data_IF_933063974695
#
_entry.id   IF_933063974695
#
_cell.length_a   1.000
_cell.length_b   1.000
_cell.length_c   1.000
_cell.angle_alpha   90.00
_cell.angle_beta   90.00
_cell.angle_gamma   90.00
#
_symmetry.space_group_name_H-M   'P 1'
#
loop_
_entity.id
_entity.type
_entity.pdbx_description
1 polymer ?
#
# COMPACT_ATOMS: atom_id res chain seq x y z
N UNK A 1 -2.91 -3.71 -3.52
CA UNK A 1 -3.12 -2.25 -4.31
C UNK A 1 -2.70 -1.06 -3.30
N UNK A 2 -1.92 -0.62 -3.53
CA UNK A 2 -2.20 0.73 -3.14
C UNK A 2 -1.71 2.00 -4.41
N UNK A 3 -1.84 3.22 -3.61
CA UNK A 3 -1.15 4.24 -4.51
C UNK A 3 0.19 5.12 -4.14
N UNK A 4 0.75 5.09 -5.00
CA UNK A 4 1.85 5.98 -4.84
C UNK A 4 1.80 6.97 -5.63
N UNK A 5 2.43 8.19 -4.36
CA UNK A 5 2.36 9.73 -4.08
C UNK A 5 4.10 9.91 -4.41
N UNK A 6 4.22 11.18 -5.96
CA UNK A 6 5.25 11.41 -5.79
C UNK A 6 5.58 12.31 -4.74
N UNK A 7 6.31 11.70 -3.97
CA UNK A 7 6.88 12.90 -2.52
C UNK A 7 7.56 14.19 -2.80
N UNK A 8 7.96 14.56 -4.23
CA UNK A 8 8.66 15.38 -4.84
C UNK A 8 7.93 16.02 -5.61
N UNK A 9 6.84 16.06 -5.60
CA UNK A 9 6.00 17.01 -6.82
C UNK A 9 5.03 17.76 -5.36
N UNK A 10 4.97 19.25 -5.69
CA UNK A 10 4.03 19.86 -4.70
C UNK A 10 2.45 19.38 -5.60
N UNK A 11 1.54 19.17 -4.58
CA UNK A 11 0.80 19.49 -3.23
C UNK A 11 1.85 18.30 -2.52
N UNK A 12 2.29 17.33 -3.06
CA UNK A 12 2.42 15.62 -2.83
C UNK A 12 3.52 15.78 -1.45
N UNK A 13 4.82 16.79 -1.69
CA UNK A 13 5.84 16.92 -0.87
C UNK A 13 5.19 17.33 0.66
N UNK A 14 4.19 17.61 0.61
CA UNK A 14 3.72 17.65 2.27
C UNK A 14 2.97 16.05 2.60
N UNK A 15 3.35 15.79 3.76
CA UNK A 15 2.81 15.13 4.22
C UNK A 15 1.49 14.91 4.77
N UNK A 16 1.19 16.00 5.29
CA UNK A 16 -0.31 16.17 5.39
C UNK A 16 -0.93 16.25 4.68
N UNK A 17 -0.70 16.47 3.48
CA UNK A 17 -1.60 16.53 2.01
C UNK A 17 -1.50 15.05 1.87
N UNK A 18 -0.27 14.08 1.54
CA UNK A 18 -0.35 12.68 1.23
C UNK A 18 -1.32 11.80 2.42
N UNK A 19 -1.17 12.38 3.91
CA UNK A 19 -2.05 12.02 4.34
C UNK A 19 -3.53 11.96 4.18
N UNK A 20 -3.84 13.25 4.15
CA UNK A 20 -5.01 13.46 4.26
C UNK A 20 -6.21 13.14 2.90
N UNK A 21 -5.47 12.57 2.08
CA UNK A 21 -5.59 11.96 0.84
C UNK A 21 -5.68 10.54 1.01
N UNK A 22 -4.75 9.99 1.60
CA UNK A 22 -4.66 8.52 2.00
C UNK A 22 -5.82 8.23 3.11
N UNK A 23 -6.47 8.73 4.05
CA UNK A 23 -7.35 9.13 5.12
C UNK A 23 -8.79 9.45 4.96
N UNK A 24 -8.75 9.95 3.33
CA UNK A 24 -10.09 10.18 2.97
C UNK A 24 -10.71 8.69 1.88
N UNK A 25 -9.92 7.29 2.07
CA UNK A 25 -10.31 6.33 1.24
C UNK A 25 -11.57 5.43 2.38
N UNK A 26 -12.64 5.34 2.17
CA UNK A 26 -12.88 4.33 2.83
C UNK A 26 -12.16 3.08 1.87
N UNK A 27 -11.46 2.16 2.93
CA UNK A 27 -10.89 1.51 2.77
C UNK A 27 -11.99 -0.22 2.72
N UNK A 28 -12.97 -0.36 3.49
CA UNK A 28 -13.92 -1.33 3.26
C UNK A 28 -15.03 -0.91 2.12
N UNK A 29 -15.80 0.10 1.84
CA UNK A 29 -15.92 0.15 0.65
C UNK A 29 -15.46 -0.23 -0.83
N UNK A 30 -14.04 0.33 -0.72
CA UNK A 30 -13.09 -0.76 -1.61
C UNK A 30 -13.36 -1.73 -2.04
N UNK A 31 -12.75 -2.62 -0.72
CA UNK A 31 -12.95 -3.63 -0.58
C UNK A 31 -13.81 -5.14 -0.68
N UNK A 32 -15.03 -4.58 -0.12
CA UNK A 32 -16.37 -5.31 -0.29
C UNK A 32 -17.10 -4.83 -1.10
N UNK A 33 -17.46 -3.62 -1.59
CA UNK A 33 -18.02 -3.15 -2.39
C UNK A 33 -17.59 -2.96 -4.06
N UNK A 34 -16.54 -2.47 -4.42
CA UNK A 34 -16.05 -2.23 -5.62
C UNK A 34 -14.77 -3.79 -6.13
N UNK A 35 -14.26 -4.26 -5.07
CA UNK A 35 -13.69 -5.80 -5.41
C UNK A 35 -14.23 -6.92 -5.22
N UNK A 36 -15.81 -6.73 -4.22
CA UNK A 36 -16.72 -7.45 -4.06
C UNK A 36 -16.06 -9.07 -2.89
N UNK A 37 -15.59 -8.80 -1.89
CA UNK A 37 -14.96 -9.33 -0.80
C UNK A 37 -13.82 -10.20 -1.29
N UNK A 38 -13.01 -9.88 -2.85
CA UNK A 38 -11.85 -10.84 -2.71
C UNK A 38 -10.55 -10.47 -2.64
N UNK A 39 -10.58 -9.24 -1.52
CA UNK A 39 -9.39 -8.79 -1.02
C UNK A 39 -9.85 -8.00 0.54
N UNK A 40 -8.77 -8.07 1.47
CA UNK A 40 -9.07 -7.13 2.16
C UNK A 40 -8.78 -5.79 2.47
N UNK A 41 -9.24 -4.88 3.44
CA UNK A 41 -8.86 -3.58 3.47
C UNK A 41 -7.53 -3.52 4.18
N UNK A 42 -7.13 -2.42 3.57
CA UNK A 42 -5.42 -2.40 4.30
C UNK A 42 -5.15 -1.52 5.01
N UNK A 43 -5.10 -1.78 6.47
CA UNK A 43 -4.88 -1.03 7.93
C UNK A 43 -3.59 -0.63 7.60
N UNK A 44 -2.04 -1.27 7.39
CA UNK A 44 -0.85 -1.14 7.44
C UNK A 44 -0.23 -1.62 5.75
N UNK A 45 0.96 -0.86 6.15
CA UNK A 45 1.99 -0.87 4.93
C UNK A 45 2.48 -2.43 4.16
N UNK A 46 2.97 -3.08 5.31
CA UNK A 46 3.00 -4.55 5.61
C UNK A 46 1.49 -5.29 5.83
N UNK A 47 1.00 -6.12 4.56
CA UNK A 47 0.13 -7.19 4.88
C UNK A 47 0.15 -8.14 5.72
N UNK A 48 -1.17 -8.80 6.07
CA UNK A 48 -1.45 -9.97 6.92
C UNK A 48 -0.52 -11.35 6.21
N UNK A 49 -0.17 -11.96 7.08
CA UNK A 49 0.49 -13.27 6.71
C UNK A 49 1.94 -13.43 6.59
N UNK A 50 2.85 -12.35 6.90
CA UNK A 50 4.30 -11.62 7.68
C UNK A 50 4.67 -12.43 8.32
N UNK A 51 5.33 -13.26 9.00
CA UNK A 51 6.15 -13.37 9.65
C UNK A 51 6.58 -12.49 10.78
N UNK A 52 6.33 -12.60 11.80
CA UNK A 52 7.25 -11.71 13.31
C UNK A 52 8.83 -12.28 14.14
N UNK A 53 8.92 -12.14 14.82
CA UNK A 53 10.14 -12.73 15.83
C UNK A 53 9.51 -14.49 16.26
N UNK A 54 8.70 -14.15 16.60
CA UNK A 54 8.17 -15.29 17.60
C UNK A 54 7.11 -16.05 16.35
N UNK A 55 7.46 -17.40 16.89
CA UNK A 55 6.62 -18.23 15.69
C UNK A 55 5.26 -18.25 15.67
N UNK A 56 4.59 -18.09 14.66
CA UNK A 56 3.16 -18.13 14.64
C UNK A 56 2.82 -16.90 14.83
N UNK A 57 3.42 -15.21 15.02
CA UNK A 57 3.15 -14.21 15.16
C UNK A 57 2.90 -13.72 13.90
N UNK A 58 2.16 -12.57 13.51
CA UNK A 58 2.16 -12.10 12.19
C UNK A 58 2.72 -10.47 12.64
N UNK A 59 3.49 -9.94 11.79
CA UNK A 59 4.02 -8.35 11.44
C UNK A 59 2.77 -7.34 11.60
N UNK A 60 1.62 -7.59 10.69
CA UNK A 60 0.95 -6.48 11.07
C UNK A 60 0.10 -6.83 12.87
N UNK A 61 -0.26 -7.89 12.88
CA UNK A 61 -0.76 -8.03 14.38
C UNK A 61 0.18 -7.30 15.70
N UNK A 62 1.61 -7.62 15.46
CA UNK A 62 2.90 -6.71 16.46
C UNK A 62 2.75 -6.00 16.14
N UNK A 63 2.80 -5.03 14.85
CA UNK A 63 2.49 -3.57 14.73
C UNK A 63 1.39 -2.46 15.34
N UNK A 64 0.23 -3.68 15.12
CA UNK A 64 -0.69 -3.27 15.84
C UNK A 64 -1.09 -3.07 17.31
N UNK A 65 -0.26 -4.18 17.66
CA UNK A 65 -0.31 -4.16 19.58
C UNK A 65 0.91 -3.05 20.05
N UNK A 66 1.70 -2.62 19.51
CA UNK A 66 2.84 -1.44 19.70
C UNK A 66 2.24 -0.25 19.82
N UNK A 67 1.30 -0.19 18.31
CA UNK A 67 0.97 1.35 18.22
C UNK A 67 -0.71 1.26 19.12
N UNK A 68 -1.23 0.77 19.57
CA UNK A 68 -2.34 0.57 20.05
C UNK A 68 -3.30 0.73 19.34
N UNK A 69 -3.31 0.48 17.92
CA UNK A 69 -3.81 0.24 16.37
C UNK A 69 -3.75 0.19 15.59
N UNK A 70 -4.22 0.30 14.22
CA UNK A 70 -4.26 0.15 13.02
C UNK A 70 -3.66 1.97 12.61
N UNK A 71 -2.98 2.09 11.87
CA UNK A 71 -2.51 3.24 11.18
C UNK A 71 -4.11 3.89 10.17
N UNK A 72 -4.69 2.98 9.74
CA UNK A 72 -5.84 3.42 9.46
C UNK A 72 -7.51 2.79 10.19
N UNK A 73 -8.13 3.89 10.24
CA UNK A 73 -9.66 3.21 11.11
C UNK A 73 -11.09 2.41 9.81
N UNK A 74 -10.57 1.17 9.94
CA UNK A 74 -11.59 0.86 8.53
C UNK A 74 -12.72 1.01 9.23
N UNK A 75 -13.20 0.79 10.53
CA UNK A 75 -14.37 0.66 11.03
C UNK A 75 -14.76 2.26 11.55
N UNK A 76 -14.50 3.30 11.37
CA UNK A 76 -14.66 4.79 11.53
C UNK A 76 -14.44 5.45 10.35
N UNK A 77 -14.73 5.05 9.09
CA UNK A 77 -14.40 6.37 8.46
C UNK A 77 -14.37 7.34 8.00
N UNK A 78 -15.69 7.73 9.01
CA UNK A 78 -16.12 9.34 9.33
C UNK A 78 -14.86 9.96 10.21
N UNK A 79 -14.60 9.38 10.84
CA UNK A 79 -13.23 10.04 11.22
C UNK A 79 -12.22 10.17 11.02
N UNK A 80 -11.42 8.95 9.84
CA UNK A 80 -10.99 9.20 9.30
C UNK A 80 -10.75 10.34 7.84
N UNK A 81 -12.01 10.59 7.82
CA UNK A 81 -12.10 11.55 6.80
C UNK A 81 -12.30 13.05 7.72
N UNK A 82 -12.99 12.97 8.89
CA UNK A 82 -12.67 14.34 9.98
C UNK A 82 -10.92 14.87 10.08
N UNK A 83 -10.35 13.80 9.98
CA UNK A 83 -9.16 13.97 9.99
C UNK A 83 -8.12 14.41 8.62
N UNK A 84 -8.81 14.14 7.84
CA UNK A 84 -8.18 14.42 6.61
C UNK A 84 -8.31 16.00 6.50
N UNK A 85 -9.89 16.30 6.32
CA UNK A 85 -10.06 17.43 6.21
C UNK A 85 -9.36 18.76 7.10
N UNK A 86 -9.21 17.97 8.81
CA UNK A 86 -8.08 18.73 9.37
C UNK A 86 -6.87 18.94 8.86
N UNK A 87 -6.13 17.61 8.18
CA UNK A 87 -4.52 17.99 8.06
C UNK A 87 -5.12 18.80 6.69
N UNK A 88 -5.66 18.55 5.74
CA UNK A 88 -5.69 19.45 3.74
C UNK A 88 -5.85 20.64 5.02
N UNK A 89 -6.59 21.36 5.73
CA UNK A 89 -6.60 22.77 5.94
C UNK A 89 -5.30 23.47 6.82
N UNK A 90 -4.29 22.57 7.99
CA UNK A 90 -3.38 22.64 8.16
C UNK A 90 -2.32 22.73 6.81
N UNK A 91 -2.40 22.07 6.02
CA UNK A 91 -1.13 22.18 4.75
C UNK A 91 -1.85 23.09 4.14
N UNK A 92 -2.84 24.40 4.44
CA UNK A 92 -3.11 25.48 3.84
C UNK A 92 -4.58 25.45 2.59
N UNK A 93 -4.93 23.83 2.41
CA UNK A 93 -5.97 23.88 1.93
C UNK A 93 -7.26 23.79 2.49
N UNK A 94 -8.01 24.67 3.49
CA UNK A 94 -9.17 24.31 4.28
C UNK A 94 -10.05 24.05 2.87
N UNK A 95 -11.55 22.91 3.43
CA UNK A 95 -12.00 22.86 2.24
C UNK A 95 -11.59 22.77 0.85
N UNK A 96 -10.28 22.35 0.41
CA UNK A 96 -9.63 22.05 -1.10
C UNK A 96 -9.71 23.79 -1.48
N UNK A 97 -9.92 24.52 -0.67
CA UNK A 97 -9.47 26.27 -1.21
C UNK A 97 -7.95 26.09 -1.91
N UNK A 98 -7.69 26.32 -3.02
CA UNK A 98 -6.68 26.57 -3.94
C UNK A 98 -5.80 25.46 -4.02
N UNK A 99 -6.24 24.16 -3.94
CA UNK A 99 -5.58 22.82 -4.53
C UNK A 99 -5.68 23.10 -5.67
N UNK A 100 -4.49 22.47 -6.55
CA UNK A 100 -4.49 22.11 -7.87
C UNK A 100 -5.33 20.59 -8.09
N UNK A 101 -5.68 21.25 -9.97
CA UNK A 101 -6.16 19.77 -10.08
C UNK A 101 -5.02 18.95 -10.04
N UNK A 102 -5.27 17.91 -9.80
CA UNK A 102 -4.47 16.57 -9.73
C UNK A 102 -4.83 15.42 -10.98
N UNK A 103 -3.28 14.72 -11.22
CA UNK A 103 -3.90 13.80 -12.06
C UNK A 103 -3.40 12.36 -11.41
N UNK A 104 -4.60 11.35 -11.53
CA UNK A 104 -4.09 9.89 -10.82
C UNK A 104 -3.90 9.32 -12.11
N UNK A 105 -3.02 8.45 -12.68
CA UNK A 105 -2.44 7.53 -13.43
C UNK A 105 -2.77 6.29 -12.87
N UNK A 106 -3.39 5.20 -13.99
CA UNK A 106 -3.56 4.11 -13.99
C UNK A 106 -3.35 3.28 -14.96
N UNK A 107 -3.78 2.54 -15.41
CA UNK A 107 -3.48 1.13 -16.29
C UNK A 107 -5.12 0.42 -16.28
N UNK A 108 -5.44 0.13 -17.46
CA UNK A 108 -6.45 -0.67 -17.77
C UNK A 108 -7.21 -1.85 -17.91
N UNK A 109 -7.17 -2.47 -16.42
CA UNK A 109 -6.73 -3.76 -15.74
C UNK A 109 -7.35 -4.02 -14.74
N UNK A 110 -8.33 -4.88 -15.08
CA UNK A 110 -9.32 -5.41 -13.39
C UNK A 110 -10.04 -4.25 -13.17
N UNK A 111 -10.06 -4.33 -11.52
CA UNK A 111 -10.64 -2.92 -10.95
C UNK A 111 -9.81 -1.97 -10.69
N UNK A 112 -9.43 -1.53 -11.53
CA UNK A 112 -8.03 -0.15 -11.41
C UNK A 112 -8.84 0.67 -11.81
N UNK A 113 -9.88 0.97 -12.78
CA UNK A 113 -10.43 1.98 -13.09
C UNK A 113 -11.63 2.19 -12.56
N UNK A 114 -11.97 1.26 -11.49
CA UNK A 114 -13.45 1.97 -11.14
C UNK A 114 -12.49 2.08 -9.28
N UNK A 115 -11.34 2.26 -9.01
CA UNK A 115 -10.90 2.61 -7.98
C UNK A 115 -10.81 3.43 -8.06
N UNK A 116 -10.18 4.08 -9.69
CA UNK A 116 -9.64 5.36 -9.42
C UNK A 116 -11.14 6.29 -9.81
N UNK A 117 -11.92 6.02 -10.09
CA UNK A 117 -13.06 6.68 -10.55
C UNK A 117 -13.83 6.65 -9.06
N UNK A 118 -13.37 5.49 -7.74
CA UNK A 118 -13.72 5.51 -6.58
C UNK A 118 -13.27 6.75 -5.33
N UNK A 119 -11.81 6.65 -6.15
CA UNK A 119 -10.87 7.82 -5.34
C UNK A 119 -11.43 9.41 -5.92
N UNK A 120 -11.62 9.41 -7.08
CA UNK A 120 -12.36 10.91 -7.50
C UNK A 120 -13.32 11.18 -6.93
N UNK A 121 -14.08 10.23 -6.68
CA UNK A 121 -15.47 10.77 -5.70
C UNK A 121 -15.10 10.92 -4.09
N UNK A 122 -14.35 10.00 -3.75
CA UNK A 122 -13.71 10.21 -2.59
C UNK A 122 -12.94 11.72 -2.24
N UNK A 123 -12.53 11.71 -3.11
CA UNK A 123 -10.99 13.46 -3.07
C UNK A 123 -12.29 14.60 -2.92
N UNK A 124 -13.05 14.47 -3.98
CA UNK A 124 -14.22 15.84 -3.95
C UNK A 124 -14.81 16.00 -2.86
N UNK A 125 -14.91 14.86 -2.07
CA UNK A 125 -15.73 15.63 -0.72
C UNK A 125 -14.21 16.60 0.16
N UNK A 126 -13.02 16.20 -0.13
CA UNK A 126 -12.16 17.06 0.64
C UNK A 126 -12.72 18.53 -0.26
N UNK A 127 -13.14 18.56 -1.32
CA UNK A 127 -12.84 19.93 -2.49
C UNK A 127 -11.63 19.42 -3.51
N UNK A 128 -11.03 18.62 -3.69
CA UNK A 128 -10.55 18.00 -4.67
C UNK A 128 -10.78 17.84 -5.69
N UNK A 129 -10.05 18.67 -6.86
CA UNK A 129 -10.47 17.85 -7.95
C UNK A 129 -9.52 16.99 -8.81
N UNK A 130 -9.58 16.06 -9.13
CA UNK A 130 -8.47 15.08 -9.70
C UNK A 130 -9.40 14.32 -11.15
N UNK A 131 -8.04 14.63 -12.15
CA UNK A 131 -8.07 13.72 -13.46
C UNK A 131 -7.75 12.23 -13.22
N UNK A 132 -8.48 11.38 -14.01
CA UNK A 132 -8.02 10.00 -14.51
C UNK A 132 -7.07 9.95 -15.39
N UNK A 133 -6.11 9.35 -15.50
CA UNK A 133 -5.01 9.12 -16.86
C UNK A 133 -4.79 8.00 -16.93
N UNK A 134 -5.76 7.29 -18.05
CA UNK A 134 -5.88 5.91 -18.10
C UNK A 134 -4.22 5.24 -19.67
N UNK A 135 -3.37 4.35 -19.34
CA UNK A 135 -2.17 4.30 -19.98
C UNK A 135 -2.32 2.89 -20.22
N UNK A 136 -1.78 2.43 -20.83
CA UNK A 136 -1.43 0.88 -21.63
C UNK A 136 -0.21 0.56 -20.81
N UNK A 137 -0.21 -1.10 -20.42
CA UNK A 137 0.82 -1.24 -19.51
C UNK A 137 1.99 -1.16 -19.57
N UNK A 138 2.34 -0.91 -21.08
CA UNK A 138 3.75 -0.64 -21.91
C UNK A 138 4.06 0.77 -21.59
N UNK A 139 2.92 1.67 -21.50
CA UNK A 139 3.59 2.97 -21.26
C UNK A 139 3.59 3.42 -19.61
N UNK A 140 2.66 2.67 -19.03
CA UNK A 140 2.30 2.79 -17.52
C UNK A 140 3.78 2.51 -16.89
N UNK A 141 4.62 1.22 -16.89
CA UNK A 141 5.31 0.74 -16.27
C UNK A 141 6.76 1.81 -16.24
N UNK A 142 6.96 2.16 -17.51
CA UNK A 142 8.15 3.15 -17.50
C UNK A 142 8.31 4.93 -16.82
N UNK A 143 6.65 4.66 -17.41
CA UNK A 143 6.67 6.29 -16.75
C UNK A 143 6.25 6.67 -15.22
N UNK A 144 5.72 4.94 -14.33
CA UNK A 144 5.52 5.47 -13.28
C UNK A 144 7.06 4.94 -12.73
N UNK A 145 8.09 4.00 -13.02
CA UNK A 145 9.60 3.91 -13.02
C UNK A 145 10.35 5.47 -12.99
N UNK A 146 10.09 6.04 -13.94
CA UNK A 146 10.83 7.07 -14.15
C UNK A 146 10.45 8.64 -12.72
N UNK A 147 8.95 8.29 -12.36
CA UNK A 147 8.55 9.43 -11.49
C UNK A 147 7.65 10.45 -12.39
N UNK A 148 7.36 10.13 -13.52
CA UNK A 148 6.60 10.87 -14.44
C UNK A 148 5.36 10.70 -13.73
N UNK A 149 5.15 11.22 -12.86
CA UNK A 149 3.56 11.35 -12.32
C UNK A 149 3.33 11.89 -11.34
N UNK A 150 1.71 12.36 -10.71
CA UNK A 150 1.68 13.08 -9.75
C UNK A 150 1.30 12.15 -8.49
N UNK A 151 -0.04 11.28 -8.76
CA UNK A 151 -0.09 9.67 -8.16
C UNK A 151 -0.69 8.77 -8.89
N UNK A 152 -0.04 7.88 -8.82
CA UNK A 152 -0.87 6.31 -9.65
C UNK A 152 -0.67 5.22 -8.85
N UNK A 153 -1.44 4.25 -9.45
CA UNK A 153 -1.55 2.81 -9.00
C UNK A 153 -0.45 2.07 -9.06
N UNK A 154 -0.23 1.79 -7.73
CA UNK A 154 1.08 0.75 -7.24
C UNK A 154 0.16 -0.80 -6.65
N UNK A 155 1.20 -1.41 -6.75
CA UNK A 155 1.38 -2.80 -6.07
C UNK A 155 2.53 -3.74 -6.27
N UNK A 156 2.48 -4.54 -4.90
CA UNK A 156 3.34 -5.41 -5.00
C UNK A 156 2.93 -6.67 -4.62
N UNK A 157 3.66 -8.09 -4.79
CA UNK A 157 3.38 -9.16 -4.40
C UNK A 157 4.87 -9.89 -3.54
N UNK A 158 4.64 -10.28 -2.44
CA UNK A 158 5.73 -10.57 -1.69
C UNK A 158 6.85 -11.95 -2.50
N UNK A 159 7.90 -11.39 -2.25
CA UNK A 159 9.04 -12.73 -2.91
C UNK A 159 8.95 -13.64 -1.73
N UNK A 160 9.16 -13.39 -0.99
CA UNK A 160 9.60 -14.41 0.19
C UNK A 160 9.08 -13.65 2.21
N UNK A 161 9.15 -14.62 2.89
CA UNK A 161 8.22 -14.10 4.06
C UNK A 161 9.31 -13.40 5.14
N UNK A 162 9.55 -12.32 4.70
CA UNK A 162 9.87 -10.82 5.70
C UNK A 162 9.55 -9.40 5.02
N UNK A 163 9.16 -8.43 6.32
CA UNK A 163 8.69 -7.43 6.04
C UNK A 163 9.52 -6.57 5.56
N UNK A 164 11.08 -6.70 5.14
CA UNK A 164 11.82 -6.22 4.39
C UNK A 164 11.63 -6.45 2.83
N UNK A 165 10.77 -6.95 2.44
CA UNK A 165 10.15 -7.52 1.01
C UNK A 165 9.08 -5.69 0.85
N UNK A 166 8.10 -5.84 1.84
CA UNK A 166 7.81 -4.79 1.30
C UNK A 166 8.37 -3.32 1.30
N UNK A 167 8.67 -3.44 2.90
CA UNK A 167 9.51 -1.83 3.15
C UNK A 167 10.74 -1.45 2.53
N UNK A 168 11.60 -2.00 1.84
CA UNK A 168 13.06 -1.70 1.05
C UNK A 168 12.21 -1.06 -0.46
N UNK A 169 10.95 -1.33 -0.86
CA UNK A 169 10.32 -0.84 -1.74
C UNK A 169 10.73 0.46 -1.69
N UNK A 170 10.34 1.49 -0.60
CA UNK A 170 10.16 2.78 0.37
C UNK A 170 11.87 2.86 0.49
N UNK A 171 12.61 2.43 0.28
CA UNK A 171 14.36 3.10 0.55
C UNK A 171 14.96 4.06 -0.03
N UNK A 172 15.36 4.82 -0.12
CA UNK A 172 15.89 6.01 -0.92
C UNK A 172 16.64 5.38 -2.35
N UNK A 173 17.36 4.17 -2.16
CA UNK A 173 17.95 3.68 -3.07
C UNK A 173 17.24 2.64 -3.71
N UNK A 174 15.96 2.41 -3.34
CA UNK A 174 15.59 1.57 -3.94
C UNK A 174 14.88 1.96 -5.89
N UNK A 175 15.06 1.29 -6.35
CA UNK A 175 14.82 0.70 -7.93
C UNK A 175 13.29 0.75 -7.84
N UNK A 176 12.68 0.43 -7.19
CA UNK A 176 11.09 0.02 -6.86
C UNK A 176 10.21 1.45 -6.04
N UNK A 177 11.40 2.51 -5.39
CA UNK A 177 10.57 3.16 -5.05
C UNK A 177 9.77 4.59 -5.73
N UNK A 178 9.00 4.04 -6.91
CA UNK A 178 8.28 4.98 -7.76
C UNK A 178 7.48 6.28 -7.26
N UNK A 179 7.40 6.43 -6.06
CA UNK A 179 7.02 7.81 -5.23
C UNK A 179 8.12 8.62 -5.12
N UNK A 180 9.32 8.15 -5.07
CA UNK A 180 10.40 9.13 -4.43
C UNK A 180 10.74 9.55 -3.13
N UNK A 181 9.91 8.54 -2.41
CA UNK A 181 10.30 9.02 -1.00
C UNK A 181 11.78 8.98 -0.46
N UNK A 182 12.01 9.87 0.32
CA UNK A 182 13.56 9.69 0.93
C UNK A 182 12.79 10.17 2.27
N UNK A 183 13.29 8.77 3.34
CA UNK A 183 13.63 9.75 4.58
C UNK A 183 15.15 8.64 5.47
N UNK A 184 16.09 9.60 5.44
CA UNK A 184 16.97 9.42 6.05
C UNK A 184 17.29 8.46 7.28
N UNK A 185 16.17 7.98 8.26
CA UNK A 185 15.99 7.69 9.35
C UNK A 185 15.35 5.88 8.77
N UNK A 186 14.76 6.11 8.13
CA UNK A 186 13.79 5.11 7.50
C UNK A 186 15.11 4.29 6.70
N UNK A 187 15.96 4.61 6.16
CA UNK A 187 16.98 4.02 5.07
C UNK A 187 18.32 3.63 6.05
N UNK A 188 18.86 4.36 7.25
CA UNK A 188 18.97 3.85 8.46
C UNK A 188 18.38 3.09 9.01
N UNK A 189 17.12 2.40 9.41
CA UNK A 189 16.81 0.88 10.09
C UNK A 189 16.32 -0.03 9.28
N UNK A 190 16.47 0.49 7.72
CA UNK A 190 16.39 -0.68 7.01
C UNK A 190 17.98 -1.20 6.75
N UNK A 191 18.86 -0.59 6.66
CA UNK A 191 20.42 -1.00 7.12
C UNK A 191 20.44 -1.84 8.34
N UNK A 192 20.10 -0.93 9.15
CA UNK A 192 20.59 -1.60 10.13
C UNK A 192 19.40 -3.27 10.50
N UNK A 193 18.43 -3.37 10.30
CA UNK A 193 17.77 -4.53 10.19
C UNK A 193 18.66 -5.59 9.11
N UNK A 194 18.85 -4.90 8.35
CA UNK A 194 19.42 -6.11 7.72
C UNK A 194 20.77 -6.32 7.76
N UNK A 195 21.30 -5.66 8.54
CA UNK A 195 22.99 -5.92 9.03
C UNK A 195 22.99 -6.22 10.36
N UNK A 196 22.11 -6.82 10.94
CA UNK A 196 22.16 -7.34 12.38
C UNK A 196 22.08 -8.78 12.28
N UNK A 197 22.30 -10.26 12.96
CA UNK A 197 22.12 -11.27 12.93
C UNK A 197 20.99 -11.42 14.10
N UNK A 198 20.85 -10.44 15.04
CA UNK A 198 19.71 -10.52 16.19
C UNK A 198 18.47 -10.53 15.16
N UNK A 199 17.73 -11.64 15.81
CA UNK A 199 16.07 -11.52 14.94
C UNK A 199 15.17 -10.60 15.87
N UNK A 200 15.68 -10.29 17.10
CA UNK A 200 14.27 -9.62 17.38
C UNK A 200 14.81 -7.71 17.45
N UNK A 201 16.31 -7.85 17.00
CA UNK A 201 16.57 -6.56 16.28
C UNK A 201 16.04 -6.13 14.88
N UNK A 202 16.28 -6.94 14.65
CA UNK A 202 16.05 -7.04 13.02
C UNK A 202 14.54 -6.57 12.57
N UNK A 203 13.52 -7.66 13.60
CA UNK A 203 12.10 -6.85 13.23
C UNK A 203 11.97 -5.70 14.11
N UNK A 204 12.71 -5.35 15.33
CA UNK A 204 12.19 -4.12 16.30
C UNK A 204 12.32 -3.00 14.82
N UNK A 205 13.60 -2.84 14.34
CA UNK A 205 14.18 -2.05 13.18
C UNK A 205 13.15 -1.96 12.17
N UNK A 206 12.68 -3.18 11.63
CA UNK A 206 10.91 -3.44 10.66
C UNK A 206 10.27 -2.52 11.22
N UNK A 207 9.42 -2.57 12.64
CA UNK A 207 8.45 -1.68 12.87
C UNK A 207 8.73 -0.37 13.18
N UNK A 208 10.05 -0.25 12.99
CA UNK A 208 9.76 1.80 13.40
C UNK A 208 10.35 1.85 11.95
N UNK A 209 10.22 1.50 11.05
CA UNK A 209 10.38 1.51 9.50
C UNK A 209 9.37 2.19 8.82
N UNK A 210 8.65 0.86 8.96
CA UNK A 210 7.34 0.64 8.87
C UNK A 210 6.24 2.04 9.47
N UNK A 211 6.57 2.41 10.73
CA UNK A 211 5.99 3.43 11.58
C UNK A 211 5.99 4.48 11.27
N UNK A 212 7.40 5.05 10.73
CA UNK A 212 7.99 6.29 9.73
C UNK A 212 7.48 6.31 8.45
N UNK A 213 7.59 5.33 7.58
CA UNK A 213 6.75 5.22 6.16
C UNK A 213 5.23 5.58 6.47
N UNK A 214 4.60 5.09 7.17
CA UNK A 214 3.44 5.15 7.51
C UNK A 214 2.83 6.61 8.23
N UNK A 215 3.48 7.14 9.06
CA UNK A 215 3.40 8.71 9.26
C UNK A 215 4.20 9.73 8.66
N UNK A 216 4.69 9.61 7.67
CA UNK A 216 4.81 10.18 6.50
C UNK A 216 4.13 10.32 5.76
N UNK A 217 2.98 9.17 5.69
CA UNK A 217 2.47 8.63 4.30
C UNK A 217 2.84 8.41 2.75
N UNK A 218 4.24 8.20 3.25
CA UNK A 218 4.79 7.63 2.19
C UNK A 218 4.19 6.98 0.89
N UNK A 219 3.41 6.43 1.27
CA UNK A 219 2.05 5.33 -0.03
C UNK A 219 1.11 5.26 0.94
N UNK A 220 0.14 5.15 0.21
CA UNK A 220 -1.33 4.86 0.45
C UNK A 220 -2.31 4.07 0.21
N UNK A 221 -1.87 2.60 1.34
CA UNK A 221 -1.95 1.61 0.87
C UNK A 221 -3.54 1.50 0.66
N UNK A 222 -4.61 0.48 0.06
CA UNK A 222 -5.91 0.31 -0.19
C UNK A 222 -6.72 -0.66 0.50
N UNK A 223 -5.97 -1.98 -0.08
CA UNK A 223 -6.42 -3.50 0.17
C UNK A 223 -5.50 -4.24 -0.12
N UNK A 224 -5.49 -4.94 0.80
CA UNK A 224 -4.81 -6.81 0.38
C UNK A 224 -5.16 -7.61 -0.68
N UNK A 225 -4.34 -7.58 -1.59
CA UNK A 225 -5.10 -9.21 -2.21
C UNK A 225 -4.91 -10.00 -1.95
N UNK A 226 -6.54 -11.41 -1.99
CA UNK A 226 -6.16 -12.18 -2.16
C UNK A 226 -6.01 -13.54 -3.86
N UNK A 227 -5.60 -14.48 -3.56
CA UNK A 227 -5.47 -15.40 -4.91
C UNK A 227 -6.45 -16.15 -4.47
N UNK A 228 -7.36 -16.50 -5.35
CA UNK A 228 -8.40 -17.59 -5.87
C UNK A 228 -8.06 -18.73 -6.57
N UNK A 229 -8.02 -20.00 -6.96
CA UNK A 229 -7.80 -20.84 -7.83
C UNK A 229 -9.00 -21.96 -7.46
N UNK A 230 -9.20 -22.45 -8.68
CA UNK A 230 -10.07 -23.66 -8.90
C UNK A 230 -8.82 -25.23 -9.07
N UNK A 231 -9.01 -25.82 -8.15
CA UNK A 231 -8.73 -27.17 -8.65
C UNK A 231 -9.22 -28.82 -8.68
N UNK A 232 -8.95 -29.35 -9.86
CA UNK A 232 -9.52 -30.30 -10.26
C UNK A 232 -9.49 -31.28 -8.60
N UNK A 233 -10.18 -31.65 -8.11
CA UNK A 233 -10.17 -32.90 -6.88
C UNK A 233 -9.06 -33.89 -7.36
N UNK A 234 -9.40 -34.19 -8.58
CA UNK A 234 -8.48 -35.27 -8.63
C UNK A 234 -7.28 -34.96 -9.39
N UNK A 235 -6.53 -33.98 -9.03
CA UNK A 235 -5.09 -33.65 -9.29
C UNK A 235 -4.52 -33.76 -7.74
N UNK A 236 -3.60 -34.41 -7.60
CA UNK A 236 -3.11 -34.33 -6.14
C UNK A 236 -1.49 -34.03 -6.46
N UNK A 237 -0.65 -34.13 -5.12
CA UNK A 237 0.83 -33.68 -4.83
C UNK A 237 0.99 -32.18 -5.99
N UNK A 238 0.43 -31.22 -5.56
CA UNK A 238 0.29 -29.88 -5.92
C UNK A 238 0.56 -29.35 -4.64
N UNK A 239 1.14 -28.06 -4.70
CA UNK A 239 1.55 -27.21 -3.40
C UNK A 239 1.12 -25.92 -3.88
N UNK A 240 0.74 -25.20 -3.32
CA UNK A 240 0.37 -23.22 -3.41
C UNK A 240 0.96 -22.80 -2.58
N UNK A 241 2.39 -21.86 -2.54
CA UNK A 241 2.77 -21.02 -1.38
C UNK A 241 1.61 -19.78 -1.61
N UNK A 242 2.14 -19.25 -0.40
CA UNK A 242 1.08 -18.10 0.00
C UNK A 242 1.83 -16.82 -0.31
N UNK A 243 2.58 -16.96 -1.60
CA UNK A 243 3.22 -16.06 -2.37
C UNK A 243 2.38 -16.06 -3.93
N UNK A 244 1.90 -16.87 -3.78
CA UNK A 244 1.44 -17.29 -5.54
C UNK A 244 1.98 -17.93 -6.29
N UNK A 245 3.15 -19.05 -5.44
CA UNK A 245 4.14 -19.76 -6.29
C UNK A 245 3.68 -21.26 -6.26
N UNK A 246 3.35 -21.96 -7.56
CA UNK A 246 2.07 -23.18 -7.50
C UNK A 246 3.66 -24.04 -7.63
N UNK A 247 3.64 -25.23 -7.30
CA UNK A 247 4.64 -26.44 -7.50
C UNK A 247 3.79 -27.73 -7.83
N UNK A 248 3.91 -28.43 -9.07
CA UNK A 248 4.08 -29.20 -9.61
C UNK A 248 4.60 -30.51 -9.63
N UNK A 249 5.83 -30.50 -8.97
CA UNK A 249 6.63 -31.51 -9.25
C UNK A 249 6.36 -33.08 -8.92
N UNK A 250 5.50 -32.98 -7.92
CA UNK A 250 4.89 -34.19 -7.53
C UNK A 250 3.67 -34.39 -7.88
N UNK A 251 2.97 -33.85 -8.88
CA UNK A 251 1.38 -33.86 -9.41
C UNK A 251 0.98 -35.17 -10.18
N UNK A 252 -0.21 -35.60 -9.60
CA UNK A 252 -0.64 -37.06 -10.38
C UNK A 252 -2.04 -36.58 -10.09
N UNK A 253 -2.58 -37.17 -11.46
CA UNK A 253 -4.06 -37.17 -11.65
C UNK A 253 -4.36 -38.84 -11.07
N UNK A 254 -5.28 -38.93 -9.99
CA UNK A 254 -6.68 -39.94 -9.67
C UNK A 254 -7.59 -40.22 -10.54
N UNK A 255 -7.32 -41.45 -10.98
CA UNK A 255 -8.76 -42.10 -12.20
C UNK A 255 -9.90 -41.53 -11.40
#
# INVERSE_FOLDING_TARGET
LLSDLNTQKAPFDNAKVRMALSLAVDREYVANTLMIGTVAPATNFVGPGISDVEAGSSFEEVTRANNGGDFFNVSDYEADLAKAKELLAEAGYPNGEGFPIIEYMTNDAGYNKPVAEYLQSAWKDLGITMDIKIVEWSTFTPTRRAGDFEICRGGWVYDYDDPSNMLNLLASTSGNNDGKYSNPEVDKLLEEARSTADKAEHYEKLHAAENLIMEDAAVSPLVYSSDFYLQNPKLKGTWHSPYGYWYFMYATMEE
#
